data_IF_319486287808
#
_entry.id   IF_319486287808
#
_cell.length_a   1.000
_cell.length_b   1.000
_cell.length_c   1.000
_cell.angle_alpha   90.00
_cell.angle_beta   90.00
_cell.angle_gamma   90.00
#
_symmetry.space_group_name_H-M   'P 1'
#
loop_
_entity.id
_entity.type
_entity.pdbx_description
1 polymer ?
#
# COMPACT_ATOMS: atom_id res chain seq x y z
N UNK A 1 3.79 4.26 -21.02
CA UNK A 1 3.77 4.05 -20.71
C UNK A 1 3.23 3.87 -19.63
N UNK A 2 2.95 3.50 -19.61
CA UNK A 2 2.82 3.16 -18.66
C UNK A 2 3.47 3.36 -17.83
N UNK A 3 3.62 3.68 -17.60
CA UNK A 3 3.83 3.51 -16.91
C UNK A 3 3.19 3.34 -15.85
N UNK A 4 3.99 2.88 -14.99
CA UNK A 4 3.21 2.22 -13.68
C UNK A 4 2.49 3.24 -12.82
N UNK A 5 1.37 3.85 -13.01
CA UNK A 5 0.46 4.36 -11.59
C UNK A 5 1.75 4.81 -10.63
N UNK A 6 2.01 3.44 -10.07
CA UNK A 6 3.04 3.65 -8.93
C UNK A 6 3.99 4.14 -8.91
N UNK A 7 4.74 4.29 -9.66
CA UNK A 7 6.47 5.06 -9.82
C UNK A 7 6.96 5.85 -10.49
N UNK A 8 6.06 6.12 -12.11
CA UNK A 8 6.28 6.95 -13.09
C UNK A 8 5.96 7.92 -12.29
N UNK A 9 4.98 8.55 -11.92
CA UNK A 9 4.91 10.13 -11.50
C UNK A 9 4.18 9.54 -10.16
N UNK A 10 5.36 11.00 -9.40
CA UNK A 10 5.31 10.79 -8.40
C UNK A 10 4.03 12.47 -7.67
N UNK A 11 3.32 12.88 -8.30
CA UNK A 11 2.49 13.19 -8.18
C UNK A 11 1.10 12.67 -7.77
N UNK A 12 0.86 11.24 -9.10
CA UNK A 12 0.23 10.41 -8.79
C UNK A 12 0.10 8.77 -7.95
N UNK A 13 1.64 8.94 -7.62
CA UNK A 13 1.97 7.87 -6.44
C UNK A 13 1.66 8.27 -4.79
N UNK A 14 1.32 7.19 -4.14
CA UNK A 14 0.85 7.55 -2.72
C UNK A 14 2.34 7.42 -2.01
N UNK A 15 3.03 7.17 -3.07
CA UNK A 15 4.68 7.31 -2.13
C UNK A 15 5.26 8.57 -2.20
N UNK A 16 5.74 9.51 -1.40
CA UNK A 16 6.54 10.38 -0.90
C UNK A 16 7.86 9.88 -1.76
N UNK A 17 8.77 11.34 -2.24
CA UNK A 17 9.89 10.67 -2.39
C UNK A 17 11.14 10.54 -0.96
N UNK A 18 10.58 11.08 -0.46
CA UNK A 18 11.27 10.57 1.43
C UNK A 18 10.72 9.32 1.57
N UNK A 19 9.81 9.14 1.42
CA UNK A 19 9.22 7.83 1.58
C UNK A 19 10.03 6.84 1.06
N UNK A 20 10.03 6.87 -0.14
CA UNK A 20 11.12 6.18 -1.65
C UNK A 20 12.75 6.21 -0.69
N UNK A 21 12.96 6.97 -0.35
CA UNK A 21 14.23 7.01 0.05
C UNK A 21 14.47 6.59 1.49
N UNK A 22 13.56 6.84 2.23
CA UNK A 22 13.78 6.03 3.57
C UNK A 22 13.83 4.30 3.12
N UNK A 23 12.93 4.06 2.23
CA UNK A 23 12.64 2.53 1.95
C UNK A 23 14.24 2.24 1.54
N UNK A 24 14.86 3.30 0.59
CA UNK A 24 16.34 2.65 -0.05
C UNK A 24 17.35 2.54 0.71
N UNK A 25 17.36 3.63 1.88
CA UNK A 25 18.33 3.57 2.99
C UNK A 25 18.46 2.90 4.54
N UNK A 26 17.22 1.65 3.81
CA UNK A 26 16.62 0.96 5.34
C UNK A 26 18.46 -0.23 4.65
N UNK A 27 18.19 -0.65 6.27
CA UNK A 27 19.45 -2.27 5.78
C UNK A 27 18.22 -3.29 5.70
N UNK A 28 17.75 -3.16 4.62
CA UNK A 28 17.40 -4.49 4.35
C UNK A 28 17.83 -4.87 2.36
N UNK A 29 17.45 -6.42 2.36
CA UNK A 29 18.05 -6.92 0.69
C UNK A 29 17.15 -5.97 -0.18
N UNK A 30 17.03 -6.23 -1.28
CA UNK A 30 16.54 -5.25 -2.38
C UNK A 30 15.11 -6.09 -2.51
N UNK A 31 14.86 -7.51 -1.84
CA UNK A 31 13.61 -8.32 -2.06
C UNK A 31 12.99 -7.60 -0.98
N UNK A 32 13.33 -7.38 -0.01
CA UNK A 32 12.77 -6.91 1.10
C UNK A 32 12.06 -5.36 1.29
N UNK A 33 13.27 -4.50 0.43
CA UNK A 33 12.18 -3.46 -0.37
C UNK A 33 11.55 -3.44 -0.91
N UNK A 34 11.21 -4.16 -2.07
CA UNK A 34 10.51 -4.65 -3.05
C UNK A 34 9.36 -4.45 -2.07
N UNK A 35 9.24 -5.45 -1.54
CA UNK A 35 8.25 -6.02 -0.75
C UNK A 35 7.39 -4.53 0.20
N UNK A 36 8.48 -4.17 1.04
CA UNK A 36 7.84 -3.00 1.72
C UNK A 36 7.67 -1.71 0.92
N UNK A 37 8.21 -1.91 -0.36
CA UNK A 37 7.45 -0.17 -1.27
C UNK A 37 5.91 -0.98 -1.38
N UNK A 38 5.92 -2.22 -2.20
CA UNK A 38 4.74 -2.46 -1.99
C UNK A 38 3.78 -2.52 -1.27
N UNK A 39 3.89 -3.19 0.19
CA UNK A 39 2.80 -2.70 1.38
C UNK A 39 2.72 -1.41 1.73
N UNK A 40 3.67 -0.61 1.68
CA UNK A 40 3.14 0.82 1.79
C UNK A 40 2.57 1.18 0.57
N UNK A 41 2.69 1.19 -0.35
CA UNK A 41 1.56 1.54 -1.46
C UNK A 41 0.09 1.16 -1.22
N UNK A 42 0.26 -0.20 -0.64
CA UNK A 42 -0.96 -0.90 -0.22
C UNK A 42 -1.70 0.05 0.27
N UNK A 43 -1.04 0.00 1.73
CA UNK A 43 -1.21 0.72 2.80
C UNK A 43 -1.92 2.33 2.23
N UNK A 44 -1.06 2.78 1.13
CA UNK A 44 -1.44 4.41 1.14
C UNK A 44 -2.43 4.53 0.08
N UNK A 45 -3.12 3.09 -0.60
CA UNK A 45 -4.22 3.14 -1.36
C UNK A 45 -5.53 3.19 -0.73
N UNK A 46 -5.11 2.19 0.66
CA UNK A 46 -6.29 2.26 1.69
C UNK A 46 -6.83 3.18 2.21
N UNK A 47 -6.03 3.92 2.79
CA UNK A 47 -6.24 5.32 3.11
C UNK A 47 -6.65 6.18 1.90
N UNK A 48 -6.37 6.18 0.56
CA UNK A 48 -7.19 7.31 0.11
C UNK A 48 -8.32 6.50 -0.54
N UNK A 49 -8.65 5.18 -0.17
CA UNK A 49 -10.53 4.45 -0.13
C UNK A 49 -11.24 5.11 1.05
N UNK A 50 -10.46 5.00 2.33
CA UNK A 50 -10.78 5.36 3.13
C UNK A 50 -11.23 6.33 3.77
N UNK A 51 -10.92 7.46 2.51
CA UNK A 51 -10.53 9.11 3.28
C UNK A 51 -11.86 9.82 4.54
N UNK A 52 -13.02 9.11 4.37
CA UNK A 52 -14.40 9.24 5.30
C UNK A 52 -14.53 8.87 6.49
N UNK A 53 -13.44 7.55 6.33
CA UNK A 53 -13.79 6.43 7.57
C UNK A 53 -12.34 6.91 8.70
N UNK A 54 -13.02 7.18 9.61
CA UNK A 54 -11.83 7.50 10.55
C UNK A 54 -11.54 6.71 11.65
N UNK A 55 -11.75 5.45 11.45
CA UNK A 55 -11.84 4.33 11.90
C UNK A 55 -10.30 3.39 12.02
N UNK A 56 -9.71 4.06 10.94
CA UNK A 56 -8.19 3.47 10.91
C UNK A 56 -8.54 1.85 10.52
N UNK A 57 -9.73 1.14 10.13
CA UNK A 57 -9.62 0.07 9.55
C UNK A 57 -9.37 -0.18 8.00
N UNK A 58 -9.02 -1.36 7.50
CA UNK A 58 -8.74 -2.14 6.11
C UNK A 58 -10.21 -1.90 5.32
N UNK A 59 -10.36 -1.19 4.34
CA UNK A 59 -11.71 -0.99 3.82
C UNK A 59 -12.14 -2.89 3.32
N UNK A 60 -13.13 -3.14 2.92
CA UNK A 60 -13.59 -4.04 2.22
C UNK A 60 -13.63 -4.32 1.02
N UNK A 61 -13.15 -5.65 0.71
CA UNK A 61 -12.79 -5.76 -0.91
C UNK A 61 -13.79 -5.40 -1.82
N UNK A 62 -14.92 -4.98 -1.71
CA UNK A 62 -16.35 -4.50 -2.02
C UNK A 62 -15.58 -3.35 -2.71
N UNK A 63 -14.94 -2.56 -1.52
CA UNK A 63 -14.58 -1.11 -1.20
C UNK A 63 -13.51 -1.16 -2.37
N UNK A 64 -12.41 -1.79 -2.49
CA UNK A 64 -11.17 -1.78 -3.23
C UNK A 64 -12.01 -2.22 -4.39
N UNK A 65 -12.65 -2.86 -5.34
CA UNK A 65 -13.29 -2.88 -6.43
C UNK A 65 -13.43 -1.37 -6.78
N UNK A 66 -14.88 -0.97 -6.12
CA UNK A 66 -15.32 0.39 -6.27
C UNK A 66 -14.46 1.20 -6.79
N UNK A 67 -13.24 1.51 -5.96
CA UNK A 67 -12.22 1.87 -6.18
C UNK A 67 -11.88 2.05 -7.09
N UNK A 68 -11.01 0.63 -7.65
CA UNK A 68 -11.01 0.72 -8.96
C UNK A 68 -11.33 0.98 -10.03
N UNK A 69 -12.84 0.62 -9.96
CA UNK A 69 -13.98 1.17 -11.28
C UNK A 69 -13.83 2.60 -11.03
N UNK A 70 -14.05 3.65 -10.34
CA UNK A 70 -14.13 4.97 -10.13
C UNK A 70 -12.07 5.82 -10.60
N UNK A 71 -11.86 5.14 -11.32
CA UNK A 71 -10.60 5.24 -12.09
C UNK A 71 -10.16 4.39 -13.19
N UNK A 72 -10.95 4.53 -13.87
CA UNK A 72 -10.84 3.73 -15.67
C UNK A 72 -9.65 3.87 -15.98
N UNK A 73 -8.99 5.14 -15.89
CA UNK A 73 -7.69 5.55 -16.98
C UNK A 73 -6.16 4.29 -15.86
N UNK A 74 -6.93 4.14 -14.86
CA UNK A 74 -5.26 3.74 -14.29
C UNK A 74 -5.52 1.69 -14.45
N UNK A 75 -6.85 1.54 -14.47
CA UNK A 75 -7.24 0.32 -13.90
C UNK A 75 -8.39 -0.37 -15.17
N UNK A 76 -8.22 -0.11 -16.35
CA UNK A 76 -8.84 -0.58 -17.47
C UNK A 76 -8.58 -1.82 -17.78
N UNK A 77 -7.50 -2.37 -17.51
CA UNK A 77 -6.97 -3.81 -17.65
C UNK A 77 -7.72 -4.81 -16.66
N UNK A 78 -8.56 -5.74 -17.02
CA UNK A 78 -8.88 -6.21 -15.94
C UNK A 78 -7.66 -7.26 -15.21
N UNK A 79 -6.99 -8.13 -16.04
CA UNK A 79 -5.58 -8.28 -15.29
C UNK A 79 -5.11 -7.93 -13.99
N UNK A 80 -4.66 -6.79 -14.80
CA UNK A 80 -4.12 -5.94 -13.83
C UNK A 80 -4.98 -5.30 -12.50
N UNK A 81 -5.73 -5.44 -12.78
CA UNK A 81 -6.66 -5.53 -11.29
C UNK A 81 -6.55 -6.18 -10.34
N UNK A 82 -6.87 -7.54 -11.13
CA UNK A 82 -6.42 -8.86 -10.83
C UNK A 82 -5.37 -9.05 -9.77
N UNK A 83 -4.60 -8.81 -10.62
CA UNK A 83 -3.31 -8.60 -9.68
C UNK A 83 -3.27 -8.01 -8.19
N UNK A 84 -3.91 -6.61 -8.67
CA UNK A 84 -3.93 -5.21 -7.68
C UNK A 84 -4.47 -5.83 -6.41
N UNK A 85 -6.05 -6.91 -6.67
CA UNK A 85 -6.35 -7.73 -6.03
C UNK A 85 -5.48 -8.54 -4.96
N UNK A 86 -4.73 -9.32 -5.47
CA UNK A 86 -3.86 -9.88 -4.84
C UNK A 86 -3.02 -9.59 -4.07
N UNK A 87 -2.81 -8.38 -4.52
CA UNK A 87 -1.22 -7.61 -3.80
C UNK A 87 -2.41 -6.81 -2.40
N UNK A 88 -3.33 -6.64 -2.37
CA UNK A 88 -4.39 -5.98 -1.79
C UNK A 88 -4.37 -6.90 -0.65
N UNK A 89 -4.47 -7.72 -0.68
CA UNK A 89 -5.31 -9.25 -0.52
C UNK A 89 -4.01 -9.41 0.89
N UNK A 90 -2.88 -9.49 0.27
CA UNK A 90 -1.57 -9.90 0.82
C UNK A 90 -1.25 -8.98 1.79
N UNK A 91 -1.24 -7.79 1.36
CA UNK A 91 -0.75 -6.20 2.44
C UNK A 91 -1.86 -6.37 3.28
N UNK A 92 -3.46 -6.60 3.21
CA UNK A 92 -4.41 -6.53 4.02
C UNK A 92 -3.88 -7.52 5.32
N UNK A 93 -3.57 -8.64 5.30
CA UNK A 93 -3.25 -9.74 6.07
C UNK A 93 -1.96 -8.97 6.52
N UNK A 94 -0.48 -9.02 5.91
CA UNK A 94 0.63 -8.57 6.78
C UNK A 94 -0.16 -7.03 7.77
N UNK A 95 -0.58 -6.24 7.30
CA UNK A 95 -1.24 -5.10 8.00
C UNK A 95 -1.94 -4.69 9.06
N UNK A 96 -2.59 -6.16 9.02
CA UNK A 96 -3.38 -6.24 10.30
C UNK A 96 -2.96 -6.86 11.39
N UNK A 97 -1.67 -7.96 10.89
CA UNK A 97 -0.79 -8.70 12.07
C UNK A 97 -0.33 -7.70 12.26
N UNK A 98 0.60 -6.46 12.00
CA UNK A 98 1.47 -5.78 12.85
C UNK A 98 0.16 -4.75 13.23
N UNK A 99 -0.82 -4.55 12.84
CA UNK A 99 -1.46 -3.79 13.97
C UNK A 99 -1.88 -4.08 14.85
N UNK A 100 -2.26 -5.76 14.83
CA UNK A 100 -2.05 -6.39 16.45
C UNK A 100 -1.31 -6.86 17.27
N UNK A 101 -0.59 -6.53 16.58
CA UNK A 101 1.11 -6.73 17.60
C UNK A 101 1.68 -5.07 18.17
N UNK A 102 1.01 -4.17 17.16
CA UNK A 102 1.53 -2.95 17.89
C UNK A 102 0.50 -1.77 18.42
N UNK A 103 -0.86 -2.79 18.44
CA UNK A 103 -1.90 -1.86 19.04
C UNK A 103 -2.68 -0.94 18.79
N UNK A 104 -1.84 -0.87 17.00
CA UNK A 104 -2.26 0.59 16.41
C UNK A 104 -3.58 0.27 15.22
N UNK A 105 -4.59 0.69 15.29
CA UNK A 105 -5.39 0.68 13.59
C UNK A 105 -4.23 0.44 12.97
N UNK A 106 -4.81 -0.35 11.84
CA UNK A 106 -3.93 -0.92 10.63
C UNK A 106 -3.50 0.34 9.77
N UNK A 107 -4.37 1.50 9.34
CA UNK A 107 -3.96 2.60 8.62
C UNK A 107 -3.43 3.97 9.10
N UNK A 108 -3.23 3.60 10.87
CA UNK A 108 -2.58 4.28 11.55
C UNK A 108 -0.93 4.13 11.49
N UNK A 109 -0.98 2.97 11.10
CA UNK A 109 1.11 2.29 10.96
C UNK A 109 1.74 3.04 10.12
N UNK A 110 2.60 3.47 10.30
CA UNK A 110 3.57 4.27 10.09
C UNK A 110 4.77 3.54 8.92
N UNK A 111 5.45 4.39 8.33
CA UNK A 111 6.27 3.61 7.39
C UNK A 111 7.49 3.44 8.08
N UNK A 112 7.96 3.79 9.00
CA UNK A 112 8.75 3.49 10.67
C UNK A 112 8.32 2.35 10.97
N UNK A 113 7.02 2.01 11.28
CA UNK A 113 6.37 0.54 11.66
C UNK A 113 6.66 -0.87 10.73
N UNK A 114 6.83 -0.28 9.38
CA UNK A 114 7.01 -1.10 8.78
C UNK A 114 8.57 -1.55 8.47
N UNK A 115 9.04 -0.96 9.03
CA UNK A 115 10.41 -0.88 8.23
C UNK A 115 10.83 -1.42 9.60
N UNK A 116 10.82 -1.71 10.35
CA UNK A 116 10.87 -2.26 11.27
C UNK A 116 10.36 -3.82 11.61
N UNK A 117 9.65 -3.92 11.47
CA UNK A 117 8.75 -5.23 10.91
C UNK A 117 9.87 -5.85 10.13
N UNK A 118 10.35 -5.06 9.23
CA UNK A 118 11.77 -6.58 8.48
C UNK A 118 12.58 -6.74 8.61
N UNK A 119 13.11 -5.40 10.20
CA UNK A 119 14.50 -5.34 10.60
C UNK A 119 14.59 -6.24 11.50
N UNK A 120 13.37 -6.59 11.93
CA UNK A 120 13.54 -7.40 13.16
C UNK A 120 13.75 -9.28 12.56
#
# INVERSE_FOLDING_TARGET
MMESAFVENSQNSPLSKEDINLIGSANLSLIEKHHLRMLLHCLECFKLMSQENKEGLIPAKEVWLEWCLKNPRMFKDDEFVQVLFEQFSGAAIQLQKLSNVLQVPPLDLTLENLISAYED
#
